data_IF_917768383761
#
_entry.id   IF_917768383761
#
_cell.length_a   1.000
_cell.length_b   1.000
_cell.length_c   1.000
_cell.angle_alpha   90.00
_cell.angle_beta   90.00
_cell.angle_gamma   90.00
#
_symmetry.space_group_name_H-M   'P 1'
#
loop_
_entity.id
_entity.type
_entity.pdbx_description
1 polymer ?
#
# COMPACT_ATOMS: atom_id res chain seq x y z
N UNK A 1 -23.93 -7.99 33.74
CA UNK A 1 -22.54 -7.41 33.39
C UNK A 1 -22.61 -7.13 31.66
N UNK A 2 -22.80 -6.11 31.34
CA UNK A 2 -22.52 -5.81 29.76
C UNK A 2 -21.57 -6.10 29.29
N UNK A 3 -21.36 -7.40 28.44
CA UNK A 3 -19.93 -7.01 27.87
C UNK A 3 -20.52 -6.97 26.18
N UNK A 4 -20.59 -5.30 26.36
CA UNK A 4 -20.41 -4.49 25.27
C UNK A 4 -19.08 -4.06 24.58
N UNK A 5 -17.95 -5.06 24.54
CA UNK A 5 -17.32 -5.17 24.00
C UNK A 5 -17.02 -4.70 22.36
N UNK A 6 -15.85 -3.76 21.60
CA UNK A 6 -16.05 -3.15 20.54
C UNK A 6 -16.33 -4.61 19.75
N UNK A 7 -16.91 -4.25 18.08
CA UNK A 7 -17.11 -4.98 17.23
C UNK A 7 -15.82 -5.81 17.04
N UNK A 8 -14.41 -4.97 16.90
CA UNK A 8 -13.66 -5.72 16.01
C UNK A 8 -13.10 -7.07 17.39
N UNK A 9 -13.41 -6.68 18.18
CA UNK A 9 -12.82 -7.94 19.47
C UNK A 9 -13.47 -8.61 19.52
N UNK A 10 -14.11 -9.37 18.43
CA UNK A 10 -14.88 -10.87 18.23
C UNK A 10 -15.18 -11.08 16.86
N UNK A 11 -14.38 -10.09 15.91
CA UNK A 11 -14.19 -10.31 14.82
C UNK A 11 -13.22 -11.33 14.06
N UNK A 12 -13.51 -11.95 12.67
CA UNK A 12 -12.84 -12.87 12.26
C UNK A 12 -11.93 -12.05 10.91
N UNK A 13 -10.64 -11.69 11.22
CA UNK A 13 -10.03 -11.39 10.29
C UNK A 13 -9.05 -11.85 8.81
N UNK A 14 -9.53 -11.74 8.33
CA UNK A 14 -8.53 -12.63 6.79
C UNK A 14 -7.92 -12.01 5.73
N UNK A 15 -6.96 -11.57 6.27
CA UNK A 15 -5.98 -10.90 5.16
C UNK A 15 -6.12 -11.49 4.01
N UNK A 16 -6.12 -10.45 2.93
CA UNK A 16 -5.83 -10.93 1.12
C UNK A 16 -4.81 -10.24 0.78
N UNK A 17 -3.64 -10.84 -0.25
CA UNK A 17 -2.55 -10.31 -0.53
C UNK A 17 -3.62 -10.75 -2.26
N UNK A 18 -3.97 -8.95 -2.54
CA UNK A 18 -4.67 -9.36 -4.30
C UNK A 18 -3.90 -10.01 -5.43
N UNK A 19 -2.74 -9.92 -5.61
CA UNK A 19 -1.45 -10.69 -6.64
C UNK A 19 -1.87 -12.12 -6.74
N UNK A 20 -2.25 -12.80 -5.50
CA UNK A 20 -2.12 -13.87 -5.26
C UNK A 20 -3.60 -14.84 -5.31
N UNK A 21 -4.47 -13.99 -5.18
CA UNK A 21 -5.45 -14.25 -3.61
C UNK A 21 -6.91 -15.21 -5.13
N UNK A 22 -7.11 -14.38 -6.04
CA UNK A 22 -7.80 -14.99 -7.09
C UNK A 22 -7.56 -13.94 -8.89
N UNK A 23 -7.03 -14.94 -9.48
CA UNK A 23 -7.37 -14.37 -11.58
C UNK A 23 -8.66 -14.19 -11.65
N UNK A 24 -9.33 -13.22 -12.20
CA UNK A 24 -10.59 -12.72 -13.02
C UNK A 24 -10.36 -13.14 -14.09
N UNK A 25 -9.25 -12.72 -14.81
CA UNK A 25 -9.06 -12.41 -16.37
C UNK A 25 -8.43 -13.43 -16.96
N UNK A 26 -7.53 -14.31 -16.12
CA UNK A 26 -6.57 -15.31 -16.45
C UNK A 26 -4.95 -15.04 -17.40
N UNK A 27 -4.64 -13.88 -16.73
CA UNK A 27 -3.60 -13.08 -16.98
C UNK A 27 -2.32 -13.68 -15.88
N UNK A 28 -2.52 -14.58 -14.82
CA UNK A 28 -1.56 -15.21 -13.85
C UNK A 28 -1.37 -13.78 -12.55
N UNK A 29 -2.60 -12.74 -12.44
CA UNK A 29 -2.58 -12.01 -11.49
C UNK A 29 -3.88 -12.33 -10.38
N UNK A 30 -3.82 -12.36 -9.52
CA UNK A 30 -4.79 -12.04 -8.89
C UNK A 30 -5.47 -10.32 -8.68
N UNK A 31 -6.94 -9.79 -8.76
CA UNK A 31 -7.25 -8.85 -8.68
C UNK A 31 -8.68 -8.67 -7.80
N UNK A 32 -9.05 -6.86 -8.22
CA UNK A 32 -10.26 -6.85 -7.45
C UNK A 32 -11.60 -7.55 -7.95
N UNK A 33 -11.75 -7.76 -9.10
CA UNK A 33 -12.99 -8.72 -9.75
C UNK A 33 -12.44 -10.02 -9.32
N UNK A 34 -11.35 -10.89 -9.39
CA UNK A 34 -11.32 -12.05 -8.49
C UNK A 34 -11.83 -12.17 -7.25
N UNK A 35 -11.32 -11.02 -6.14
CA UNK A 35 -11.96 -10.99 -5.35
C UNK A 35 -13.27 -10.79 -4.60
N UNK A 36 -14.05 -9.82 -5.42
CA UNK A 36 -15.50 -9.65 -5.49
C UNK A 36 -16.04 -11.22 -6.07
N UNK A 37 -15.27 -11.94 -7.01
CA UNK A 37 -16.28 -13.21 -7.13
C UNK A 37 -16.26 -13.91 -6.01
N UNK A 38 -14.81 -13.77 -4.70
CA UNK A 38 -14.88 -14.76 -3.29
C UNK A 38 -15.44 -14.59 -2.95
N UNK A 39 -16.06 -13.33 -2.35
CA UNK A 39 -17.40 -12.54 -1.03
C UNK A 39 -17.46 -13.47 -0.51
N UNK A 40 -18.53 -14.45 -1.05
CA UNK A 40 -19.80 -15.42 -1.02
C UNK A 40 -18.99 -16.43 -0.47
N UNK A 41 -18.15 -17.19 -0.49
CA UNK A 41 -16.76 -17.58 -0.13
C UNK A 41 -16.65 -17.80 1.06
N UNK A 42 -15.93 -15.91 1.04
CA UNK A 42 -15.63 -15.42 2.44
C UNK A 42 -16.41 -15.23 3.62
N UNK A 43 -17.53 -14.74 2.92
CA UNK A 43 -18.98 -14.93 4.09
C UNK A 43 -19.35 -16.29 4.57
N UNK A 44 -19.35 -17.30 3.75
CA UNK A 44 -19.47 -18.86 4.07
C UNK A 44 -18.35 -18.88 5.33
N UNK A 45 -17.13 -18.79 4.86
CA UNK A 45 -15.95 -19.34 5.97
C UNK A 45 -16.49 -18.44 6.98
N UNK A 46 -17.21 -17.58 7.78
CA UNK A 46 -17.63 -16.77 8.66
C UNK A 46 -16.08 -16.00 8.54
N UNK A 47 -15.50 -15.42 7.66
CA UNK A 47 -14.83 -13.97 7.72
C UNK A 47 -16.23 -12.88 7.87
N UNK A 48 -15.74 -12.02 9.31
CA UNK A 48 -16.12 -10.56 9.24
C UNK A 48 -15.46 -9.38 8.49
N UNK A 49 -13.84 -9.45 8.59
CA UNK A 49 -13.58 -8.38 7.84
C UNK A 49 -12.37 -8.69 6.90
N UNK A 50 -12.20 -8.10 5.93
CA UNK A 50 -11.29 -8.75 4.86
C UNK A 50 -10.14 -7.25 4.56
N UNK A 51 -8.94 -7.81 5.14
CA UNK A 51 -8.12 -6.83 4.98
C UNK A 51 -7.06 -7.02 4.12
N UNK A 52 -7.11 -6.14 3.08
CA UNK A 52 -6.32 -5.88 1.77
C UNK A 52 -4.71 -5.47 2.19
N UNK A 53 -3.40 -6.23 2.03
CA UNK A 53 -2.49 -5.64 1.46
C UNK A 53 -2.47 -4.50 0.50
N UNK A 54 -1.83 -3.52 0.41
CA UNK A 54 -1.14 -2.72 -0.41
C UNK A 54 -1.34 -3.03 -2.06
N UNK A 55 -2.52 -2.37 -2.67
CA UNK A 55 -3.64 -2.24 -3.57
C UNK A 55 -3.36 -0.99 -4.74
N UNK A 56 -2.36 0.13 -4.31
CA UNK A 56 -2.20 1.83 -4.96
C UNK A 56 -1.13 1.48 -5.84
N UNK A 57 -1.20 2.48 -6.88
CA UNK A 57 -0.09 2.44 -7.82
C UNK A 57 1.10 2.22 -6.88
N UNK A 58 1.80 1.31 -7.52
CA UNK A 58 3.44 0.93 -7.51
C UNK A 58 4.52 0.45 -8.10
N UNK A 59 5.42 1.42 -8.27
CA UNK A 59 6.63 0.60 -9.47
C UNK A 59 6.65 -0.67 -8.58
N UNK A 60 5.79 -1.84 -7.54
CA UNK A 60 6.38 -2.64 -7.41
C UNK A 60 7.09 -3.41 -6.71
N UNK A 61 8.67 -2.48 -6.05
CA UNK A 61 9.50 -2.72 -5.81
C UNK A 61 9.55 -3.61 -4.11
N UNK A 62 8.70 -3.34 -3.62
CA UNK A 62 8.76 -3.38 -2.57
C UNK A 62 6.97 -4.41 -2.03
N UNK A 63 6.51 -5.33 -3.09
CA UNK A 63 5.17 -5.88 -3.28
C UNK A 63 4.90 -5.13 -2.90
N UNK A 64 4.31 -3.74 -3.33
CA UNK A 64 2.65 -2.65 -3.66
C UNK A 64 3.22 -1.62 -1.94
N UNK A 65 3.63 -1.79 -1.12
CA UNK A 65 4.77 -0.72 -0.01
C UNK A 65 5.19 0.63 -0.18
N UNK A 66 6.23 0.19 -1.57
CA UNK A 66 6.65 1.60 -2.31
C UNK A 66 5.54 2.27 -3.09
N UNK A 67 4.70 3.19 -2.54
CA UNK A 67 3.17 3.85 -3.11
C UNK A 67 3.89 5.04 -4.28
N UNK A 68 3.43 4.87 -5.38
CA UNK A 68 3.82 5.87 -5.56
C UNK A 68 2.86 7.18 -6.28
N UNK A 69 1.11 6.80 -5.80
CA UNK A 69 0.31 6.97 -5.67
C UNK A 69 -0.90 6.63 -5.11
N UNK A 70 -1.32 7.25 -3.63
CA UNK A 70 -2.04 7.32 -2.85
C UNK A 70 -3.42 6.87 -3.60
N UNK A 71 -3.82 7.64 -4.44
CA UNK A 71 -5.22 7.73 -5.16
C UNK A 71 -5.94 6.76 -6.86
N UNK A 72 -4.96 6.27 -6.22
CA UNK A 72 -4.75 5.01 -7.64
C UNK A 72 -4.60 3.91 -7.26
N UNK A 73 -5.57 2.73 -8.09
CA UNK A 73 -5.10 1.39 -7.96
C UNK A 73 -4.10 1.12 -8.81
N UNK A 74 -3.10 0.12 -8.85
CA UNK A 74 -2.33 -0.83 -9.40
C UNK A 74 -2.85 -0.94 -10.37
N UNK A 75 -1.96 -0.53 -11.93
CA UNK A 75 -3.18 -1.22 -12.97
C UNK A 75 -3.59 -2.43 -13.24
N UNK A 76 -2.14 -4.04 -12.93
CA UNK A 76 -3.06 -5.05 -12.98
C UNK A 76 -3.98 -5.39 -11.92
N UNK A 77 -4.14 -4.60 -10.67
CA UNK A 77 -5.49 -4.89 -9.96
C UNK A 77 -6.51 -4.86 -10.19
N UNK A 78 -6.78 -3.59 -11.26
CA UNK A 78 -7.97 -3.20 -11.97
C UNK A 78 -8.00 -1.39 -11.39
N UNK A 79 -9.33 -0.93 -11.14
CA UNK A 79 -9.78 0.82 -11.10
C UNK A 79 -10.03 0.68 -9.97
N UNK A 80 -10.69 2.09 -9.64
CA UNK A 80 -11.62 2.77 -8.47
C UNK A 80 -12.27 2.38 -9.09
N UNK A 81 -13.29 2.41 -9.75
CA UNK A 81 -14.78 1.62 -10.31
C UNK A 81 -14.78 0.12 -9.38
N UNK A 82 -13.53 -0.63 -10.01
CA UNK A 82 -13.61 -1.84 -9.32
C UNK A 82 -13.60 -2.09 -8.15
N UNK A 83 -12.88 -1.05 -6.98
CA UNK A 83 -13.02 -0.62 -5.73
C UNK A 83 -13.99 -0.40 -5.04
N UNK A 84 -14.79 0.39 -5.65
CA UNK A 84 -15.84 1.22 -5.27
C UNK A 84 -16.95 -0.18 -5.31
N UNK A 85 -17.27 -0.96 -6.71
CA UNK A 85 -18.06 -2.27 -6.69
C UNK A 85 -17.54 -3.11 -5.33
N UNK A 86 -15.87 -3.60 -4.78
CA UNK A 86 -16.10 -4.47 -4.36
C UNK A 86 -16.66 -3.80 -2.81
N UNK A 87 -16.34 -2.84 -2.60
CA UNK A 87 -16.76 -2.12 -0.97
C UNK A 87 -18.15 -2.30 -0.84
N UNK A 88 -18.82 -1.62 -2.14
CA UNK A 88 -20.35 -1.75 -2.18
C UNK A 88 -20.77 -3.56 -1.87
N UNK A 89 -20.04 -4.45 -2.64
CA UNK A 89 -20.53 -5.77 -2.60
C UNK A 89 -20.23 -6.49 -1.18
N UNK A 90 -19.10 -6.19 -0.66
CA UNK A 90 -18.46 -6.35 0.66
C UNK A 90 -19.51 -5.95 2.06
N UNK A 91 -19.84 -5.24 1.59
CA UNK A 91 -21.25 -4.16 2.95
C UNK A 91 -22.31 -4.91 2.30
N UNK A 92 -22.76 -5.31 1.37
CA UNK A 92 -24.09 -6.27 0.84
C UNK A 92 -24.08 -7.21 1.81
N UNK A 93 -22.63 -7.96 1.64
CA UNK A 93 -22.85 -9.17 2.26
C UNK A 93 -22.77 -9.01 3.88
N UNK A 94 -23.09 -7.76 4.50
CA UNK A 94 -22.05 -7.57 5.90
C UNK A 94 -20.71 -7.78 6.22
N UNK A 95 -19.29 -7.73 5.32
CA UNK A 95 -17.90 -7.85 5.03
C UNK A 95 -17.69 -6.44 5.83
N UNK A 96 -16.76 -6.28 6.01
CA UNK A 96 -16.22 -5.23 6.29
C UNK A 96 -14.72 -4.89 5.76
N UNK A 97 -14.25 -4.07 4.94
CA UNK A 97 -12.93 -3.54 4.60
C UNK A 97 -11.88 -2.84 5.51
N UNK A 98 -10.98 -3.68 5.38
CA UNK A 98 -9.49 -2.92 5.80
C UNK A 98 -8.73 -2.87 5.02
N UNK A 99 -8.00 -1.64 4.51
CA UNK A 99 -6.62 -1.49 3.89
C UNK A 99 -5.56 -0.61 4.34
N UNK A 100 -4.24 -1.31 4.22
CA UNK A 100 -2.86 -1.06 4.73
C UNK A 100 -2.81 0.80 4.27
N UNK A 101 -2.56 1.45 5.16
CA UNK A 101 -1.87 2.76 5.45
C UNK A 101 -0.56 2.82 5.07
N UNK A 102 -0.09 3.32 4.50
CA UNK A 102 1.55 3.27 3.86
C UNK A 102 1.87 4.50 4.21
N UNK A 103 2.12 4.93 5.54
CA UNK A 103 2.25 6.46 5.93
C UNK A 103 3.92 6.84 6.56
N UNK A 104 4.52 5.99 6.55
CA UNK A 104 6.07 5.71 6.72
C UNK A 104 6.87 6.49 5.34
N UNK A 105 6.69 6.09 4.85
CA UNK A 105 7.08 6.30 3.43
C UNK A 105 6.72 6.13 2.34
N UNK A 106 7.46 6.95 0.81
CA UNK A 106 6.96 6.20 -0.43
C UNK A 106 7.79 5.62 -1.25
N UNK A 107 6.88 5.63 -2.39
CA UNK A 107 8.36 5.20 -3.74
C UNK A 107 9.15 6.60 -3.77
N UNK A 108 10.85 6.32 -4.45
CA UNK A 108 11.48 7.34 -5.17
C UNK A 108 10.09 7.70 -6.21
N UNK A 109 8.99 6.62 -6.95
CA UNK A 109 8.86 6.94 -8.08
C UNK A 109 7.06 8.00 -7.83
N UNK A 110 6.95 8.26 -6.46
CA UNK A 110 6.41 8.98 -5.86
C UNK A 110 6.25 10.71 -6.16
N UNK A 111 5.37 11.93 -7.08
CA UNK A 111 5.62 12.70 -7.32
C UNK A 111 5.85 13.53 -5.89
N UNK A 112 5.45 13.56 -5.06
CA UNK A 112 6.43 14.55 -3.74
C UNK A 112 8.06 13.96 -3.18
N UNK A 113 8.50 12.77 -4.18
CA UNK A 113 10.09 12.77 -3.98
C UNK A 113 10.25 13.10 -4.94
N UNK A 114 9.65 13.23 -6.27
CA UNK A 114 10.52 13.86 -7.51
C UNK A 114 10.39 15.46 -7.36
N UNK A 115 9.43 15.77 -6.55
CA UNK A 115 9.30 17.26 -6.73
C UNK A 115 10.49 17.83 -5.88
N UNK A 116 10.58 17.16 -4.55
CA UNK A 116 11.42 17.11 -3.16
C UNK A 116 13.29 17.00 -3.76
N UNK A 117 13.31 16.05 -4.71
CA UNK A 117 14.45 15.58 -4.89
C UNK A 117 14.63 16.98 -5.95
N UNK A 118 14.01 17.91 -6.67
CA UNK A 118 13.84 18.92 -7.61
C UNK A 118 13.98 20.35 -6.69
N UNK A 119 13.48 20.13 -5.37
CA UNK A 119 13.80 21.41 -5.04
C UNK A 119 12.54 22.38 -4.51
N UNK A 120 11.85 21.60 -5.36
CA UNK A 120 10.28 22.11 -5.99
C UNK A 120 9.43 22.96 -4.35
N UNK A 121 9.05 24.12 -4.55
CA UNK A 121 8.53 24.22 -2.87
C UNK A 121 6.68 23.92 -3.44
N UNK A 122 5.87 23.28 -2.49
CA UNK A 122 5.89 22.99 -1.45
C UNK A 122 6.53 21.69 -0.76
N UNK A 123 7.45 20.95 -1.75
CA UNK A 123 7.77 19.76 -1.54
C UNK A 123 9.10 19.43 -0.99
N UNK A 124 9.96 20.59 -1.17
CA UNK A 124 11.36 20.54 -1.23
C UNK A 124 11.75 19.67 0.19
N UNK A 125 10.82 20.17 1.24
CA UNK A 125 11.57 19.11 2.70
C UNK A 125 10.33 18.02 3.20
N UNK A 126 9.69 17.84 2.19
CA UNK A 126 8.94 16.56 2.69
C UNK A 126 9.70 15.45 3.01
N UNK A 127 10.57 15.21 2.35
CA UNK A 127 12.07 13.97 2.80
C UNK A 127 13.21 14.51 3.73
N UNK A 128 13.68 13.69 4.44
CA UNK A 128 15.03 13.96 4.71
C UNK A 128 16.14 13.83 4.08
N UNK A 129 16.69 15.17 3.96
CA UNK A 129 18.36 15.57 2.86
C UNK A 129 18.96 15.66 3.98
N UNK A 130 20.58 15.21 3.79
CA UNK A 130 21.20 15.67 4.79
C UNK A 130 22.60 15.86 3.19
N UNK A 131 23.37 16.69 3.84
CA UNK A 131 24.61 16.80 2.94
C UNK A 131 26.06 16.03 3.72
N UNK A 132 26.31 15.06 2.83
CA UNK A 132 27.53 14.42 2.63
C UNK A 132 28.54 14.90 3.93
N UNK A 133 29.25 14.29 5.11
CA UNK A 133 30.70 14.60 5.39
C UNK A 133 32.04 14.04 4.65
N UNK A 134 32.52 14.52 4.54
CA UNK A 134 34.23 14.35 3.60
C UNK A 134 33.85 13.44 2.55
N UNK A 135 32.65 13.63 1.81
CA UNK A 135 32.76 12.93 0.96
C UNK A 135 32.13 11.26 0.95
N UNK A 136 31.85 11.22 1.88
CA UNK A 136 31.02 9.97 2.37
C UNK A 136 29.41 10.52 3.15
N UNK A 137 28.62 9.66 3.43
CA UNK A 137 27.41 9.86 4.42
C UNK A 137 27.22 10.46 4.91
N UNK A 138 26.00 11.19 5.46
CA UNK A 138 26.04 11.61 6.39
C UNK A 138 26.17 11.16 8.07
N UNK A 139 26.00 9.91 7.87
CA UNK A 139 26.38 8.94 9.39
C UNK A 139 26.11 7.66 9.30
N UNK A 140 26.23 6.64 9.45
CA UNK A 140 26.29 4.99 9.61
C UNK A 140 24.86 4.34 9.57
N UNK A 141 23.93 5.19 9.25
CA UNK A 141 22.50 4.71 9.34
C UNK A 141 22.08 3.31 8.64
N UNK A 142 21.66 2.42 8.87
CA UNK A 142 21.44 1.37 7.75
C UNK A 142 19.68 0.95 7.59
N UNK A 143 19.62 0.96 5.81
CA UNK A 143 18.47 0.15 5.62
C UNK A 143 18.00 -0.69 5.93
N UNK A 144 16.79 -1.40 6.71
CA UNK A 144 16.26 -2.46 6.77
C UNK A 144 16.44 -3.48 5.88
N UNK A 145 16.12 -3.39 4.47
CA UNK A 145 16.93 -3.75 3.37
C UNK A 145 18.23 -4.18 3.00
N UNK A 146 19.04 -4.09 3.58
CA UNK A 146 20.80 -3.69 3.96
C UNK A 146 20.61 -2.69 3.31
N UNK A 147 22.30 -2.68 3.66
CA UNK A 147 23.36 -1.59 3.46
C UNK A 147 22.73 -0.08 3.60
N UNK A 148 23.06 1.14 3.21
CA UNK A 148 23.31 2.28 3.69
C UNK A 148 21.95 2.39 3.74
N UNK A 149 21.36 3.74 4.60
CA UNK A 149 20.02 4.45 4.46
C UNK A 149 19.77 5.35 3.85
N UNK A 150 21.45 6.01 3.31
CA UNK A 150 21.64 6.97 2.54
C UNK A 150 21.70 6.87 1.36
N UNK A 151 21.00 7.58 0.00
CA UNK A 151 21.63 7.71 -1.18
C UNK A 151 21.90 9.37 -2.04
N UNK A 152 23.07 9.25 -2.26
CA UNK A 152 23.27 10.29 -2.94
C UNK A 152 22.66 10.95 -4.09
N UNK A 153 22.11 12.06 -3.92
CA UNK A 153 21.54 12.74 -5.55
C UNK A 153 22.45 13.56 -5.95
N UNK A 154 22.66 13.79 -7.05
CA UNK A 154 23.42 14.78 -8.02
C UNK A 154 22.51 16.02 -7.80
N UNK A 155 21.28 15.91 -7.96
CA UNK A 155 20.67 17.10 -8.47
C UNK A 155 20.36 18.03 -7.20
N UNK A 156 20.61 17.52 -5.98
CA UNK A 156 20.37 17.74 -4.64
C UNK A 156 21.47 18.33 -3.72
N UNK A 157 22.53 17.68 -4.29
CA UNK A 157 24.27 17.28 -3.93
C UNK A 157 24.00 17.39 -2.26
N UNK A 158 23.44 16.36 -2.02
CA UNK A 158 22.74 15.60 -0.64
C UNK A 158 23.15 14.53 -0.31
#
# INVERSE_FOLDING_TARGET
>A
MDHNGHWWQKSVVYQIYPRSFMDSNGDGIGDLQGIIGKLDYLRNLGVDVIWLSPFYASPNADNGYDISDYQKIMEEFGTMDDFDELLKEAHQRNLKIIIDMVVNHSSDEHEWFKKSKAGIEPYRNYYIWRKGVDGKEPNNWRSNFSGSAWTYSEERQE
#
